data_IF_222314289412
#
_entry.id   IF_222314289412
#
_cell.length_a   1.000
_cell.length_b   1.000
_cell.length_c   1.000
_cell.angle_alpha   90.00
_cell.angle_beta   90.00
_cell.angle_gamma   90.00
#
_symmetry.space_group_name_H-M   'P 1'
#
loop_
_entity.id
_entity.type
_entity.pdbx_description
1 polymer ?
#
# COMPACT_ATOMS: atom_id res chain seq x y z
N UNK A 1 -20.81 -11.24 -53.11
CA UNK A 1 -20.47 -12.04 -51.61
C UNK A 1 -19.46 -10.72 -50.62
N UNK A 2 -20.46 -9.91 -50.01
CA UNK A 2 -19.87 -8.84 -49.42
C UNK A 2 -19.62 -9.59 -47.53
N UNK A 3 -18.37 -9.73 -47.37
CA UNK A 3 -18.05 -10.07 -46.09
C UNK A 3 -18.59 -9.31 -45.42
N UNK A 4 -19.17 -9.53 -44.11
CA UNK A 4 -19.84 -8.98 -43.26
C UNK A 4 -18.54 -8.60 -42.09
N UNK A 5 -17.79 -7.80 -42.38
CA UNK A 5 -16.62 -7.35 -41.06
C UNK A 5 -17.23 -7.34 -39.98
N UNK A 6 -16.85 -8.36 -38.91
CA UNK A 6 -17.10 -8.30 -37.42
C UNK A 6 -17.31 -7.14 -36.86
N UNK A 7 -18.15 -6.87 -36.04
CA UNK A 7 -18.34 -5.69 -35.24
C UNK A 7 -17.29 -6.35 -34.01
N UNK A 8 -16.03 -5.27 -34.27
CA UNK A 8 -15.02 -5.18 -33.03
C UNK A 8 -15.65 -4.72 -32.08
N UNK A 9 -16.54 -5.25 -30.99
CA UNK A 9 -16.75 -4.88 -29.81
C UNK A 9 -16.00 -4.35 -28.77
N UNK A 10 -15.74 -3.35 -29.27
CA UNK A 10 -14.87 -2.40 -28.20
C UNK A 10 -15.19 -2.34 -26.58
N UNK A 11 -14.76 -2.64 -25.80
CA UNK A 11 -14.90 -2.91 -24.52
C UNK A 11 -14.50 -1.37 -23.56
N UNK A 12 -15.13 -0.59 -22.69
CA UNK A 12 -14.99 0.57 -21.84
C UNK A 12 -14.20 0.40 -20.82
N UNK A 13 -12.53 0.89 -20.64
CA UNK A 13 -11.85 0.56 -19.72
C UNK A 13 -11.57 1.72 -18.98
N UNK A 14 -12.23 1.89 -17.57
CA UNK A 14 -11.51 3.04 -16.99
C UNK A 14 -10.15 2.86 -16.44
N UNK A 15 -9.61 4.19 -16.59
CA UNK A 15 -8.14 4.26 -16.62
C UNK A 15 -7.77 5.38 -15.51
N UNK A 16 -7.23 5.00 -14.35
CA UNK A 16 -6.40 6.27 -13.32
C UNK A 16 -5.59 6.53 -13.72
N UNK A 17 -4.72 7.76 -13.82
CA UNK A 17 -3.64 8.45 -14.14
C UNK A 17 -3.23 9.09 -12.71
N UNK A 18 -1.85 8.08 -12.51
CA UNK A 18 -1.09 9.26 -11.49
C UNK A 18 -1.08 10.83 -11.48
N UNK A 19 -2.24 10.92 -11.20
CA UNK A 19 -2.20 13.12 -11.44
C UNK A 19 -3.28 13.61 -10.64
N UNK A 20 -2.86 14.87 -10.14
CA UNK A 20 -3.44 15.25 -8.59
C UNK A 20 -4.64 15.73 -9.21
N UNK A 21 -5.02 15.57 -10.50
CA UNK A 21 -6.46 16.85 -11.22
C UNK A 21 -6.77 15.71 -11.68
N UNK A 22 -7.10 14.51 -11.92
CA UNK A 22 -7.46 13.67 -12.87
C UNK A 22 -8.37 12.78 -12.52
N UNK A 23 -9.67 12.99 -12.44
CA UNK A 23 -10.65 11.56 -12.31
C UNK A 23 -10.11 10.40 -13.67
N UNK A 24 -10.53 9.36 -13.11
CA UNK A 24 -10.25 8.10 -14.16
C UNK A 24 -10.76 8.77 -15.64
N UNK A 25 -10.49 8.25 -16.89
CA UNK A 25 -10.69 8.18 -18.23
C UNK A 25 -11.10 7.26 -18.69
N UNK A 26 -11.90 7.49 -19.53
CA UNK A 26 -12.51 5.94 -20.14
C UNK A 26 -12.06 6.20 -21.48
N UNK A 27 -11.57 4.68 -22.12
CA UNK A 27 -10.81 4.24 -23.03
C UNK A 27 -11.55 2.71 -23.88
N UNK A 28 -11.13 2.97 -25.10
CA UNK A 28 -11.38 1.51 -25.93
C UNK A 28 -10.77 0.36 -25.59
N UNK A 29 -10.73 -0.65 -25.32
CA UNK A 29 -10.16 -1.54 -25.22
C UNK A 29 -10.36 -3.13 -26.08
N UNK A 30 -9.60 -3.98 -26.99
CA UNK A 30 -10.31 -5.40 -27.18
C UNK A 30 -10.96 -6.03 -26.14
N UNK A 31 -10.56 -6.61 -24.69
CA UNK A 31 -11.09 -6.73 -24.02
C UNK A 31 -11.26 -6.21 -22.58
N UNK A 32 -12.04 -6.28 -21.63
CA UNK A 32 -12.00 -6.00 -20.06
C UNK A 32 -10.51 -6.25 -19.54
N UNK A 33 -9.75 -5.66 -18.61
CA UNK A 33 -8.83 -5.17 -18.37
C UNK A 33 -9.27 -5.76 -16.58
N UNK A 34 -8.15 -6.51 -16.07
CA UNK A 34 -8.54 -7.02 -14.52
C UNK A 34 -8.11 -5.33 -14.12
N UNK A 35 -8.86 -5.18 -12.43
CA UNK A 35 -7.83 -3.89 -11.78
C UNK A 35 -6.68 -3.36 -11.76
N UNK A 36 -5.84 -2.60 -11.55
CA UNK A 36 -4.42 -2.47 -10.78
C UNK A 36 -4.01 -2.59 -12.21
N UNK A 37 -3.96 -3.02 -13.39
CA UNK A 37 -3.21 -3.58 -14.52
C UNK A 37 -2.74 -1.99 -15.25
N UNK A 38 -1.60 -2.34 -15.24
CA UNK A 38 -0.72 -0.68 -15.94
C UNK A 38 -1.03 -0.90 -17.39
N UNK A 39 -1.64 0.21 -18.18
CA UNK A 39 -1.69 0.58 -19.37
C UNK A 39 -1.01 2.12 -19.96
N UNK A 40 -0.82 2.33 -21.02
CA UNK A 40 -0.16 3.37 -21.80
C UNK A 40 -1.40 4.02 -22.72
N UNK A 41 -1.84 5.02 -22.37
CA UNK A 41 -2.89 5.76 -22.68
C UNK A 41 -2.66 7.05 -23.60
N UNK A 42 -3.05 7.53 -24.84
CA UNK A 42 -3.04 8.87 -25.13
C UNK A 42 -3.71 9.80 -24.27
N UNK A 43 -3.22 11.10 -23.83
CA UNK A 43 -3.13 11.74 -23.24
C UNK A 43 -2.71 13.04 -23.87
N UNK A 44 -4.11 13.91 -24.41
CA UNK A 44 -3.48 15.00 -25.42
C UNK A 44 -2.57 14.66 -26.66
N UNK A 45 -1.67 14.90 -26.31
CA UNK A 45 0.00 14.59 -27.89
C UNK A 45 0.76 13.76 -27.03
N UNK A 46 -0.15 13.45 -25.70
CA UNK A 46 1.54 12.69 -24.89
C UNK A 46 0.97 11.18 -24.74
N UNK A 47 1.82 10.20 -24.60
CA UNK A 47 1.81 8.64 -24.06
C UNK A 47 1.87 9.26 -22.58
N UNK A 48 1.04 8.73 -21.21
CA UNK A 48 1.27 8.27 -20.51
C UNK A 48 0.76 6.47 -19.72
N UNK A 49 1.32 6.51 -18.67
CA UNK A 49 1.40 5.50 -17.76
C UNK A 49 -0.09 5.67 -16.55
N UNK A 50 -1.36 4.70 -17.07
CA UNK A 50 -2.30 4.90 -16.34
C UNK A 50 -2.50 3.39 -15.77
N UNK A 51 -3.29 2.80 -14.68
CA UNK A 51 -3.66 1.98 -13.88
C UNK A 51 -5.51 1.93 -14.55
N UNK A 52 -5.66 0.50 -14.80
CA UNK A 52 -7.25 0.08 -14.75
C UNK A 52 -7.85 -0.17 -13.76
N UNK A 53 -9.21 0.51 -13.75
CA UNK A 53 -9.62 0.95 -12.49
C UNK A 53 -11.55 0.61 -12.73
N UNK A 54 -12.51 0.56 -11.41
CA UNK A 54 -13.95 0.63 -11.73
C UNK A 54 -14.09 1.88 -10.75
N UNK A 55 -14.03 2.95 -11.32
CA UNK A 55 -14.70 3.90 -10.56
C UNK A 55 -16.34 3.64 -10.78
N UNK A 56 -17.08 3.54 -9.50
CA UNK A 56 -18.37 3.84 -9.52
C UNK A 56 -18.70 5.02 -10.12
N UNK A 57 -19.63 4.69 -11.08
CA UNK A 57 -20.36 5.21 -12.27
C UNK A 57 -21.18 6.62 -11.47
N UNK A 58 -20.46 7.44 -11.81
CA UNK A 58 -20.97 9.05 -12.16
C UNK A 58 -21.35 9.15 -13.93
N UNK A 59 -22.52 8.96 -13.77
CA UNK A 59 -23.52 8.80 -15.49
C UNK A 59 -23.66 10.46 -15.90
N UNK A 60 -22.36 11.38 -14.91
CA UNK A 60 -22.71 12.49 -15.79
C UNK A 60 -21.02 12.56 -16.28
N UNK A 61 -21.29 12.66 -17.96
CA UNK A 61 -20.52 12.93 -18.76
C UNK A 61 -19.57 12.18 -19.43
N UNK A 62 -20.09 10.62 -19.73
CA UNK A 62 -19.68 10.13 -20.89
C UNK A 62 -19.61 10.53 -22.31
N UNK A 63 -18.35 10.51 -22.83
CA UNK A 63 -18.32 10.52 -23.75
C UNK A 63 -18.94 9.65 -25.17
N UNK A 64 -20.14 9.59 -26.24
CA UNK A 64 -20.01 8.89 -27.09
C UNK A 64 -18.39 7.60 -27.69
N UNK A 65 -18.99 6.18 -27.29
CA UNK A 65 -18.26 5.63 -27.50
C UNK A 65 -17.19 5.69 -28.57
N UNK A 66 -17.62 6.24 -29.88
CA UNK A 66 -16.74 6.52 -30.52
C UNK A 66 -16.29 8.01 -31.41
N UNK A 67 -15.94 8.54 -29.84
CA UNK A 67 -15.00 9.73 -29.33
C UNK A 67 -13.89 9.02 -28.77
N UNK A 68 -14.11 7.72 -27.86
CA UNK A 68 -13.25 7.11 -27.00
C UNK A 68 -11.98 7.22 -27.67
N UNK A 69 -10.74 7.19 -27.27
CA UNK A 69 -9.51 6.75 -27.66
C UNK A 69 -9.12 5.43 -27.14
N UNK A 70 -8.31 4.97 -27.76
CA UNK A 70 -7.79 3.66 -27.78
C UNK A 70 -6.50 3.46 -26.81
N UNK A 71 -6.61 2.45 -25.96
CA UNK A 71 -5.47 2.00 -25.43
C UNK A 71 -4.05 1.39 -26.30
N UNK A 72 -3.10 2.05 -25.82
CA UNK A 72 -2.05 1.65 -26.70
C UNK A 72 -1.33 0.30 -26.90
N UNK A 73 -1.21 0.32 -25.16
CA UNK A 73 -0.45 -1.37 -24.65
C UNK A 73 -1.15 -1.78 -23.25
N UNK A 74 -1.11 -2.90 -23.55
CA UNK A 74 -0.84 -3.24 -21.65
C UNK A 74 0.30 -3.57 -21.40
N UNK A 75 0.92 -2.86 -20.25
CA UNK A 75 2.46 -3.03 -19.68
C UNK A 75 2.27 -4.61 -18.92
N UNK A 76 1.57 -5.12 -18.22
CA UNK A 76 1.67 -6.21 -17.12
C UNK A 76 0.62 -6.95 -17.42
N UNK A 77 0.98 -8.31 -17.34
CA UNK A 77 -0.11 -9.38 -17.29
C UNK A 77 -0.45 -9.56 -15.60
N UNK A 78 0.27 -9.26 -14.94
CA UNK A 78 -0.89 -8.93 -13.45
C UNK A 78 -0.68 -7.45 -12.68
N UNK A 79 -1.66 -7.38 -11.86
CA UNK A 79 -1.53 -6.10 -11.24
C UNK A 79 0.24 -6.14 -10.39
N UNK A 80 0.75 -4.87 -10.43
CA UNK A 80 1.57 -5.34 -9.73
C UNK A 80 1.84 -4.99 -7.90
N UNK A 81 0.96 -3.94 -7.89
CA UNK A 81 0.72 -3.83 -6.60
C UNK A 81 -0.90 -4.76 -5.95
N UNK A 82 0.18 -5.65 -4.26
CA UNK A 82 -1.07 -5.84 -3.48
C UNK A 82 -2.43 -5.88 -3.46
N UNK A 83 -3.21 -6.85 -3.51
CA UNK A 83 -4.72 -6.09 -3.29
C UNK A 83 -5.00 -4.78 -2.01
N UNK A 84 -4.36 -5.42 -0.79
CA UNK A 84 -4.62 -4.43 0.20
C UNK A 84 -3.72 -3.44 -0.07
N UNK A 85 -2.81 -3.09 -0.58
CA UNK A 85 -2.55 -1.57 -1.23
C UNK A 85 -3.70 -1.12 -2.72
N UNK A 86 -3.89 -1.98 -3.67
CA UNK A 86 -4.59 -1.25 -3.79
C UNK A 86 -6.52 -0.78 -3.90
N UNK A 87 -7.04 -1.49 -2.72
CA UNK A 87 -8.12 -1.28 -1.96
C UNK A 87 -7.64 0.17 -0.97
N UNK A 88 -6.08 0.21 -0.15
CA UNK A 88 -5.99 1.46 0.66
C UNK A 88 -6.08 2.45 -0.89
N UNK A 89 -5.53 2.78 -1.61
CA UNK A 89 -5.18 3.64 -2.69
C UNK A 89 -6.45 3.88 -2.86
N UNK A 90 -7.74 3.04 -3.60
CA UNK A 90 -9.12 3.59 -3.27
C UNK A 90 -9.85 4.30 -2.36
N UNK A 91 -9.39 3.60 -1.19
CA UNK A 91 -10.07 4.71 0.01
C UNK A 91 -9.25 5.64 0.45
N UNK A 92 -7.89 5.47 0.09
CA UNK A 92 -7.63 7.14 -0.01
C UNK A 92 -7.87 8.32 -1.08
N UNK A 93 -8.18 7.84 -2.16
CA UNK A 93 -8.62 8.61 -3.50
C UNK A 93 -9.80 9.27 -3.02
N UNK A 94 -10.97 8.72 -2.27
CA UNK A 94 -12.23 8.88 -1.93
C UNK A 94 -11.70 10.01 -0.28
N UNK A 95 -10.79 10.00 -0.12
CA UNK A 95 -10.51 11.21 1.06
C UNK A 95 -9.85 12.37 0.77
N UNK A 96 -8.69 12.44 -0.23
CA UNK A 96 -7.99 13.14 -0.95
C UNK A 96 -8.68 14.18 -1.86
N UNK A 97 -8.75 15.46 -1.41
CA UNK A 97 -9.11 16.26 -1.99
C UNK A 97 -8.78 15.96 -3.90
N UNK A 98 -7.25 15.44 -4.26
CA UNK A 98 -7.22 15.26 -5.46
C UNK A 98 -7.19 13.69 -6.36
N UNK A 99 -8.12 12.78 -5.60
CA UNK A 99 -8.65 12.00 -5.71
C UNK A 99 -7.49 10.74 -6.03
N UNK A 100 -7.67 9.55 -6.77
CA UNK A 100 -7.29 8.17 -6.39
C UNK A 100 -6.08 8.04 -7.79
N UNK A 101 -5.89 9.02 -8.43
CA UNK A 101 -4.58 9.41 -9.52
C UNK A 101 -3.65 9.89 -8.22
N UNK A 102 -4.09 10.79 -7.80
CA UNK A 102 -3.37 11.57 -6.57
C UNK A 102 -2.39 10.23 -6.20
N UNK A 103 -3.39 9.28 -5.33
CA UNK A 103 -3.39 8.24 -4.54
C UNK A 103 -1.92 7.34 -4.74
N UNK A 104 -2.32 7.15 -6.13
CA UNK A 104 -1.24 5.96 -6.88
C UNK A 104 0.04 6.82 -6.85
N UNK A 105 -0.19 8.34 -7.29
CA UNK A 105 0.95 8.79 -6.93
C UNK A 105 1.99 8.74 -6.21
N UNK A 106 1.29 9.06 -4.84
CA UNK A 106 2.29 9.18 -3.66
C UNK A 106 3.10 7.81 -3.29
N UNK A 107 1.82 6.53 -3.70
CA UNK A 107 2.35 5.27 -3.33
C UNK A 107 3.66 4.41 -4.08
N UNK A 108 3.35 4.77 -5.34
CA UNK A 108 3.78 3.76 -6.04
C UNK A 108 5.51 4.79 -6.27
N UNK A 109 6.55 3.88 -6.57
CA UNK A 109 7.73 4.30 -7.01
C UNK A 109 7.61 5.00 -8.76
N UNK A 110 8.87 5.78 -8.91
CA UNK A 110 9.48 6.23 -10.30
C UNK A 110 8.83 5.43 -11.29
N UNK A 111 9.91 4.64 -11.25
CA UNK A 111 9.87 3.54 -12.29
C UNK A 111 8.49 2.89 -12.51
N UNK A 112 7.78 2.27 -11.50
CA UNK A 112 6.74 1.88 -11.69
C UNK A 112 5.04 2.66 -12.56
N UNK A 113 5.31 3.95 -11.77
CA UNK A 113 5.16 5.43 -12.87
C UNK A 113 4.95 5.01 -14.26
N UNK A 114 6.62 5.04 -14.67
CA UNK A 114 7.03 5.30 -15.93
C UNK A 114 7.18 4.03 -16.90
N UNK A 115 6.71 3.09 -16.29
CA UNK A 115 5.99 1.81 -17.11
C UNK A 115 6.73 0.84 -17.17
N UNK A 116 7.87 1.11 -16.41
CA UNK A 116 9.10 0.04 -16.40
C UNK A 116 8.50 -1.31 -16.32
N UNK A 117 8.32 -2.16 -17.44
CA UNK A 117 8.29 -3.54 -17.19
C UNK A 117 8.71 -4.20 -16.28
N UNK A 118 8.17 -5.46 -15.35
CA UNK A 118 8.50 -6.20 -14.34
C UNK A 118 7.60 -7.32 -14.06
N UNK A 119 8.34 -8.74 -14.48
CA UNK A 119 7.75 -9.68 -13.97
C UNK A 119 7.38 -9.68 -12.77
N UNK A 120 6.26 -9.87 -11.90
CA UNK A 120 5.81 -10.44 -11.01
C UNK A 120 5.09 -11.42 -10.63
N UNK A 121 5.66 -11.61 -8.99
CA UNK A 121 5.10 -13.16 -8.61
C UNK A 121 3.20 -13.36 -8.05
N UNK A 122 3.01 -13.95 -8.35
CA UNK A 122 1.28 -13.91 -7.81
C UNK A 122 1.38 -13.50 -6.52
N UNK A 123 0.18 -12.70 -6.39
CA UNK A 123 0.08 -12.26 -5.23
C UNK A 123 -0.52 -13.53 -4.39
N UNK A 124 0.34 -13.70 -2.87
CA UNK A 124 -0.37 -14.96 -2.28
C UNK A 124 -2.05 -14.15 -1.83
N UNK A 125 -2.96 -14.96 -2.00
CA UNK A 125 -4.19 -15.02 -1.16
C UNK A 125 -3.90 -14.46 0.20
N UNK A 126 -4.23 -13.38 1.03
CA UNK A 126 -4.03 -13.74 2.28
C UNK A 126 -4.74 -15.01 3.15
N UNK A 127 -4.11 -15.72 3.51
CA UNK A 127 -4.79 -16.80 4.07
C UNK A 127 -5.83 -16.23 5.16
N UNK A 128 -7.05 -16.50 4.93
CA UNK A 128 -8.63 -16.31 5.84
C UNK A 128 -8.13 -15.97 7.16
N UNK A 129 -7.47 -15.20 7.44
CA UNK A 129 -7.16 -15.02 9.01
C UNK A 129 -8.66 -14.00 9.13
N UNK A 130 -8.82 -14.34 10.73
CA UNK A 130 -10.13 -13.78 11.42
C UNK A 130 -9.54 -12.43 11.77
N UNK A 131 -9.66 -11.29 11.56
CA UNK A 131 -8.91 -10.40 12.12
C UNK A 131 -9.06 -9.90 13.48
N UNK A 132 -8.28 -10.39 14.17
CA UNK A 132 -8.41 -10.22 15.60
C UNK A 132 -7.76 -9.00 16.01
N UNK A 133 -8.58 -7.46 15.77
CA UNK A 133 -8.11 -6.54 15.88
C UNK A 133 -7.81 -6.05 17.28
N UNK A 134 -6.33 -6.82 17.80
CA UNK A 134 -6.56 -6.01 19.15
C UNK A 134 -5.56 -5.39 19.13
N UNK A 135 -5.74 -4.07 19.39
CA UNK A 135 -5.10 -2.60 20.24
C UNK A 135 -4.23 -3.44 20.97
N UNK A 136 -2.74 -3.62 20.95
CA UNK A 136 -2.05 -4.09 22.15
C UNK A 136 -1.20 -3.01 22.40
N UNK A 137 -1.12 -2.31 24.00
CA UNK A 137 -0.92 -0.95 23.95
C UNK A 137 0.37 -1.13 25.08
N UNK A 138 1.52 -1.29 24.35
CA UNK A 138 3.05 -1.57 25.54
C UNK A 138 3.36 0.08 25.83
N UNK A 139 3.26 0.50 27.35
CA UNK A 139 3.48 1.62 27.91
C UNK A 139 4.99 1.22 27.88
N UNK A 140 5.74 0.49 28.39
CA UNK A 140 6.77 0.23 28.40
C UNK A 140 8.36 0.16 27.22
N UNK A 141 9.11 1.00 26.99
CA UNK A 141 10.05 0.52 26.07
C UNK A 141 10.58 -0.58 25.82
N UNK A 142 11.72 -0.97 27.08
CA UNK A 142 12.44 -2.34 26.73
C UNK A 142 11.32 -4.11 26.55
N UNK A 143 9.81 -3.37 26.82
CA UNK A 143 9.07 -4.60 27.24
C UNK A 143 8.43 -4.22 25.77
N UNK A 144 8.34 -3.28 24.96
CA UNK A 144 7.45 -2.99 24.02
C UNK A 144 8.42 -3.67 22.32
N UNK A 145 9.90 -3.32 22.68
CA UNK A 145 10.53 -4.27 21.77
C UNK A 145 10.74 -5.85 21.99
N UNK A 146 10.84 -6.48 22.86
CA UNK A 146 10.03 -7.51 23.46
C UNK A 146 9.01 -8.32 22.86
N UNK A 147 8.29 -7.44 23.23
CA UNK A 147 6.92 -7.70 22.23
C UNK A 147 6.78 -8.24 21.16
N UNK A 148 7.36 -6.69 20.75
CA UNK A 148 7.42 -6.97 19.00
C UNK A 148 8.17 -7.80 18.48
N UNK A 149 9.50 -8.79 18.63
CA UNK A 149 10.00 -9.24 18.39
C UNK A 149 9.27 -10.99 18.24
N UNK A 150 8.59 -10.85 19.58
CA UNK A 150 7.81 -11.79 19.94
C UNK A 150 6.46 -12.48 18.45
N UNK A 151 6.24 -11.21 18.46
CA UNK A 151 4.98 -10.47 17.63
C UNK A 151 5.57 -10.66 15.56
N UNK A 152 6.62 -10.87 15.67
CA UNK A 152 7.51 -10.82 14.42
C UNK A 152 7.49 -12.51 14.42
N UNK A 153 8.07 -13.42 15.55
CA UNK A 153 8.33 -14.86 15.30
C UNK A 153 6.74 -15.39 14.99
N UNK A 154 5.60 -15.05 15.33
CA UNK A 154 4.27 -15.66 15.46
C UNK A 154 3.73 -15.15 14.16
N UNK A 155 4.42 -14.04 13.42
CA UNK A 155 3.73 -13.63 12.03
C UNK A 155 3.59 -15.04 11.03
N UNK A 156 2.64 -14.80 10.08
CA UNK A 156 2.33 -16.10 9.50
C UNK A 156 2.47 -15.63 8.12
N UNK A 157 2.81 -14.18 8.04
CA UNK A 157 2.82 -13.95 6.36
C UNK A 157 4.46 -12.26 6.30
N UNK A 158 3.93 -11.64 5.70
CA UNK A 158 4.50 -10.27 5.77
C UNK A 158 4.18 -9.18 7.18
N UNK A 159 5.50 -8.69 7.61
CA UNK A 159 5.10 -7.33 8.66
C UNK A 159 5.50 -6.16 8.47
N UNK A 160 5.00 -5.10 8.83
CA UNK A 160 5.35 -3.66 8.52
C UNK A 160 5.09 -3.48 10.20
N UNK A 161 6.47 -2.80 10.32
CA UNK A 161 7.22 -1.30 11.76
C UNK A 161 7.17 -0.19 11.29
N UNK A 162 6.15 0.93 11.51
CA UNK A 162 6.67 2.41 11.37
C UNK A 162 7.16 2.63 12.81
N UNK A 163 7.48 3.67 12.56
CA UNK A 163 8.58 4.39 13.69
C UNK A 163 8.36 6.03 13.05
N UNK A 164 7.94 6.98 14.06
CA UNK A 164 8.15 8.36 13.96
C UNK A 164 9.44 8.63 13.43
N UNK A 165 10.63 8.25 13.55
CA UNK A 165 11.75 8.68 13.26
C UNK A 165 12.50 7.91 12.76
N UNK A 166 13.96 8.01 12.44
CA UNK A 166 14.74 7.05 11.22
C UNK A 166 15.83 6.77 12.63
N UNK A 167 16.77 7.49 13.50
CA UNK A 167 16.90 6.58 14.42
C UNK A 167 16.59 5.74 15.27
N UNK A 168 15.75 5.75 16.16
CA UNK A 168 14.85 4.72 16.40
C UNK A 168 14.77 3.35 15.77
N UNK A 169 14.10 3.83 14.48
CA UNK A 169 14.10 2.64 13.68
C UNK A 169 15.27 1.43 13.81
N UNK A 170 16.08 2.82 13.25
CA UNK A 170 17.60 1.71 13.07
C UNK A 170 18.28 1.32 13.67
N UNK A 171 18.15 1.80 15.51
CA UNK A 171 18.72 1.00 16.97
C UNK A 171 17.65 -0.23 16.86
N UNK A 172 16.73 -0.42 16.40
CA UNK A 172 15.28 -1.65 16.80
C UNK A 172 15.93 -2.33 15.61
N UNK A 173 16.15 -1.81 14.10
CA UNK A 173 16.74 -3.07 13.10
C UNK A 173 17.96 -3.53 13.65
N UNK A 174 18.80 -2.54 14.63
CA UNK A 174 20.48 -3.35 14.56
C UNK A 174 19.88 -4.41 15.77
N UNK A 175 19.38 -4.34 16.71
CA UNK A 175 19.10 -4.62 18.05
C UNK A 175 18.22 -6.16 17.26
N UNK A 176 17.68 -6.19 16.07
CA UNK A 176 16.98 -7.11 15.92
C UNK A 176 18.19 -8.67 15.76
N UNK A 177 17.14 -9.63 16.25
CA UNK A 177 18.08 -11.36 16.38
C UNK A 177 18.42 -11.56 14.86
N UNK A 178 19.47 -12.42 14.25
CA UNK A 178 20.23 -12.85 13.26
C UNK A 178 18.93 -13.28 11.57
N UNK A 179 18.05 -13.97 12.39
CA UNK A 179 16.90 -14.86 11.84
C UNK A 179 15.97 -14.12 11.47
N UNK A 180 15.66 -12.68 12.37
CA UNK A 180 14.50 -12.04 11.98
C UNK A 180 14.81 -11.07 10.77
N UNK A 181 16.56 -10.40 11.24
CA UNK A 181 16.92 -9.22 10.39
C UNK A 181 17.38 -10.02 9.26
N UNK A 182 17.68 -11.51 9.04
CA UNK A 182 17.97 -11.74 7.22
C UNK A 182 16.67 -11.62 6.19
N UNK A 183 15.68 -12.02 6.84
CA UNK A 183 14.32 -11.57 6.08
C UNK A 183 13.46 -10.32 6.47
N UNK A 184 14.15 -9.01 7.33
CA UNK A 184 13.88 -7.91 7.13
C UNK A 184 14.93 -6.97 6.23
N UNK A 185 14.12 -5.72 5.80
CA UNK A 185 14.54 -4.65 5.35
C UNK A 185 13.98 -2.96 5.89
N UNK A 186 15.09 -2.01 5.84
CA UNK A 186 14.97 -0.27 6.41
C UNK A 186 14.62 0.25 4.66
N UNK A 187 13.40 0.72 5.10
CA UNK A 187 12.56 1.08 3.52
C UNK A 187 13.21 2.55 3.57
N UNK A 188 13.48 2.87 2.55
CA UNK A 188 14.65 3.72 1.85
C UNK A 188 13.88 5.38 2.30
N UNK A 189 14.21 5.85 2.73
CA UNK A 189 13.95 7.48 2.76
C UNK A 189 14.20 8.36 1.34
N UNK A 190 13.20 8.75 0.81
CA UNK A 190 13.07 8.83 -0.66
C UNK A 190 12.87 8.56 -1.63
N UNK A 191 13.53 8.77 -2.90
CA UNK A 191 13.21 8.03 -3.96
C UNK A 191 14.41 7.47 -4.89
N UNK A 192 14.50 7.20 -6.22
CA UNK A 192 15.44 6.67 -6.71
C UNK A 192 16.02 5.18 -6.63
N UNK A 193 17.00 5.09 -6.92
CA UNK A 193 17.46 3.22 -7.04
C UNK A 193 17.29 2.32 -6.29
N UNK A 194 17.55 2.94 -5.06
CA UNK A 194 17.75 2.42 -3.41
C UNK A 194 16.14 2.00 -3.45
N UNK A 195 15.43 2.83 -3.55
CA UNK A 195 13.77 2.45 -3.59
C UNK A 195 13.36 1.47 -4.28
N UNK A 196 13.70 1.81 -5.56
CA UNK A 196 13.13 0.56 -6.43
C UNK A 196 13.47 -0.48 -6.41
N UNK A 197 14.79 -0.84 -5.90
CA UNK A 197 15.48 -1.96 -5.57
C UNK A 197 14.85 -2.84 -4.44
N UNK A 198 14.87 -2.11 -3.36
CA UNK A 198 14.08 -2.49 -2.20
C UNK A 198 12.43 -2.71 -2.07
N UNK A 199 11.46 -1.57 -2.80
CA UNK A 199 10.56 -2.33 -3.49
C UNK A 199 10.40 -3.40 -4.26
N UNK A 200 11.24 -3.94 -4.80
CA UNK A 200 11.27 -4.58 -5.89
C UNK A 200 11.69 -6.45 -4.86
N UNK A 201 12.45 -5.94 -4.16
CA UNK A 201 12.73 -7.09 -3.39
C UNK A 201 11.64 -7.90 -2.26
N UNK A 202 10.99 -6.65 -1.69
CA UNK A 202 9.70 -6.59 -0.56
C UNK A 202 8.59 -7.06 -1.40
N UNK A 203 8.10 -6.83 -2.91
CA UNK A 203 7.53 -7.36 -3.56
C UNK A 203 7.57 -8.79 -4.54
N UNK A 204 8.79 -9.06 -4.22
CA UNK A 204 8.94 -10.47 -4.36
C UNK A 204 9.16 -11.32 -3.60
N UNK A 205 8.71 -10.90 -2.10
CA UNK A 205 9.05 -11.78 -1.14
C UNK A 205 10.23 -12.05 -0.55
N UNK A 206 11.01 -11.56 -1.24
CA UNK A 206 12.28 -12.14 -0.70
C UNK A 206 12.65 -10.95 1.05
N UNK A 207 12.39 -9.73 1.05
CA UNK A 207 12.00 -9.01 2.01
C UNK A 207 10.35 -9.33 3.09
N UNK A 208 10.18 -9.84 3.80
CA UNK A 208 9.09 -10.12 4.38
C UNK A 208 8.34 -9.43 5.82
N UNK A 209 9.75 -9.01 6.09
CA UNK A 209 9.35 -7.69 7.54
C UNK A 209 9.93 -6.49 6.87
N UNK A 210 9.33 -5.19 7.16
CA UNK A 210 9.46 -3.85 6.37
C UNK A 210 9.72 -2.93 7.51
N UNK A 211 11.01 -2.24 7.79
CA UNK A 211 10.78 -1.61 9.12
C UNK A 211 10.81 -0.01 8.28
N UNK A 212 9.99 0.94 8.73
CA UNK A 212 10.54 2.22 7.79
C UNK A 212 9.64 3.96 8.96
N UNK A 213 9.51 4.51 8.37
CA UNK A 213 9.17 5.95 8.86
C UNK A 213 7.67 5.83 7.77
N UNK A 214 6.96 7.04 8.29
CA UNK A 214 5.50 7.24 7.60
C UNK A 214 5.04 6.93 6.09
N UNK A 215 6.27 6.86 5.08
CA UNK A 215 6.30 6.26 3.65
C UNK A 215 6.32 5.16 3.17
N UNK A 216 6.78 4.57 4.48
CA UNK A 216 6.88 2.78 4.66
C UNK A 216 5.62 2.09 4.52
N UNK A 217 4.26 2.97 4.52
CA UNK A 217 3.21 2.29 4.75
C UNK A 217 2.49 2.03 3.55
N UNK A 218 3.06 2.76 2.34
CA UNK A 218 3.08 1.54 0.85
C UNK A 218 3.80 0.40 0.65
N UNK A 219 4.64 0.05 1.47
CA UNK A 219 6.07 -1.37 0.68
C UNK A 219 5.24 -1.87 0.35
N UNK A 220 5.10 -2.93 -0.30
CA UNK A 220 3.96 -3.48 -1.32
C UNK A 220 4.58 -5.20 -0.74
N UNK A 221 4.04 -4.72 0.80
CA UNK A 221 4.83 -6.60 1.47
C UNK A 221 3.28 -7.48 1.16
N UNK A 222 4.07 -8.60 0.62
CA UNK A 222 3.23 -9.84 0.29
C UNK A 222 2.74 -10.40 1.69
N UNK A 223 1.51 -10.67 1.80
CA UNK A 223 0.46 -11.58 2.90
C UNK A 223 0.49 -10.54 3.93
N UNK A 224 0.50 -9.43 4.03
CA UNK A 224 0.51 -8.75 5.05
C UNK A 224 -0.54 -8.88 6.30
N UNK A 225 0.65 -9.28 7.56
CA UNK A 225 -0.40 -10.39 8.73
C UNK A 225 -0.32 -9.85 9.75
N UNK A 226 0.88 -8.18 9.91
CA UNK A 226 1.23 -7.86 11.47
C UNK A 226 1.70 -6.38 10.95
N UNK A 227 0.94 -5.73 11.63
CA UNK A 227 1.19 -4.05 11.37
C UNK A 227 1.59 -3.55 12.83
N UNK A 228 2.72 -3.04 13.11
CA UNK A 228 3.33 -2.46 14.46
C UNK A 228 3.53 -0.58 13.95
N UNK A 229 2.94 -0.09 15.00
CA UNK A 229 2.93 1.27 15.00
C UNK A 229 3.91 1.90 16.16
N UNK A 230 5.10 1.83 16.14
CA UNK A 230 5.72 2.93 17.37
C UNK A 230 5.74 4.06 17.57
N UNK A 231 5.47 4.28 19.31
CA UNK A 231 5.11 5.81 18.95
C UNK A 231 3.86 6.40 18.31
N UNK A 232 2.58 5.98 18.37
CA UNK A 232 1.45 5.42 17.69
C UNK A 232 0.72 7.14 17.37
N UNK A 233 1.36 8.03 19.08
CA UNK A 233 0.38 9.22 19.12
C UNK A 233 1.69 10.30 18.60
N UNK A 234 2.80 10.12 18.02
CA UNK A 234 3.99 10.94 17.75
C UNK A 234 3.84 11.37 16.39
N UNK A 235 3.75 12.70 16.70
CA UNK A 235 3.58 13.70 14.91
C UNK A 235 4.52 13.43 14.11
N UNK A 236 5.79 12.82 13.66
CA UNK A 236 6.38 12.39 13.04
C UNK A 236 5.68 10.92 12.21
N UNK A 237 4.52 10.41 12.63
CA UNK A 237 3.74 10.02 11.58
C UNK A 237 2.88 10.93 10.32
N UNK A 238 3.03 11.95 10.58
CA UNK A 238 2.87 12.66 9.97
C UNK A 238 3.48 12.91 8.34
N UNK A 239 2.88 12.43 6.88
CA UNK A 239 3.49 12.43 5.91
C UNK A 239 3.83 14.57 5.44
N UNK A 240 5.16 14.25 5.56
CA UNK A 240 5.31 15.43 5.12
C UNK A 240 4.94 16.13 4.15
N UNK A 241 4.74 16.01 2.62
CA UNK A 241 3.83 16.02 1.86
C UNK A 241 2.86 16.12 2.29
N UNK A 242 2.16 16.99 1.70
CA UNK A 242 0.79 17.22 1.14
C UNK A 242 -0.01 16.33 0.21
N UNK A 243 -1.29 15.96 0.38
CA UNK A 243 -1.76 15.90 1.45
C UNK A 243 -1.09 15.65 2.86
N UNK A 244 -1.29 16.14 3.84
CA UNK A 244 -0.47 15.48 5.51
C UNK A 244 -1.33 14.05 5.59
N UNK A 245 -0.91 12.97 5.07
CA UNK A 245 -1.45 11.99 6.00
C UNK A 245 -0.58 11.51 6.91
N UNK A 246 -2.35 11.14 8.09
CA UNK A 246 -1.18 9.94 9.18
C UNK A 246 -0.95 8.97 8.56
N UNK A 247 0.29 8.36 8.49
CA UNK A 247 0.89 6.97 8.20
C UNK A 247 0.25 5.73 9.55
N UNK A 248 -0.17 6.22 10.33
CA UNK A 248 -1.14 5.04 11.57
C UNK A 248 -2.28 5.26 11.08
N UNK A 249 -3.08 6.17 10.72
CA UNK A 249 -3.87 6.05 9.87
C UNK A 249 -4.62 5.17 9.03
N UNK A 250 -3.37 5.37 7.94
CA UNK A 250 -3.17 4.71 6.40
C UNK A 250 -3.13 3.05 7.02
N UNK A 251 -2.04 3.10 8.35
CA UNK A 251 -1.63 1.72 8.40
C UNK A 251 -2.94 0.86 9.53
N UNK A 252 -3.70 1.42 10.25
CA UNK A 252 -4.46 0.93 10.73
C UNK A 252 -5.34 -0.05 9.65
N UNK A 253 -5.92 1.15 8.27
CA UNK A 253 -7.20 0.97 7.95
C UNK A 253 -6.08 -0.10 6.87
N UNK A 254 -5.01 -0.15 6.81
CA UNK A 254 -3.91 -1.11 5.30
C UNK A 254 -4.40 -2.39 6.41
N UNK A 255 -3.63 -3.15 7.84
CA UNK A 255 -4.73 -4.05 8.08
C UNK A 255 -5.89 -4.63 8.24
N UNK A 256 -6.89 -3.67 8.44
CA UNK A 256 -8.24 -3.83 8.17
C UNK A 256 -8.41 -4.61 6.53
N UNK A 257 -7.69 -3.99 5.28
CA UNK A 257 -8.18 -4.68 4.47
C UNK A 257 -7.32 -5.92 3.77
N UNK A 258 -6.20 -6.18 4.56
CA UNK A 258 -5.17 -7.47 4.33
C UNK A 258 -5.62 -8.06 5.64
N UNK A 259 -6.08 -8.04 6.44
CA UNK A 259 -6.74 -9.04 8.14
C UNK A 259 -5.14 -9.35 8.95
N UNK A 260 -4.25 -8.16 8.72
CA UNK A 260 -3.53 -8.07 9.24
C UNK A 260 -3.98 -7.48 11.30
N UNK A 261 -3.05 -8.71 12.18
CA UNK A 261 -3.07 -7.68 13.24
C UNK A 261 -2.47 -6.16 13.41
N UNK A 262 -2.81 -5.73 14.41
CA UNK A 262 -2.03 -4.37 14.66
C UNK A 262 -2.32 -4.39 16.18
N UNK A 263 -0.61 -3.95 16.12
CA UNK A 263 0.31 -3.20 17.28
C UNK A 263 0.33 -1.85 17.25
N UNK A 264 -0.03 -1.37 18.48
CA UNK A 264 0.13 0.54 18.91
C UNK A 264 0.77 0.43 19.96
N UNK A 265 2.16 0.72 19.98
CA UNK A 265 3.29 0.82 20.92
C UNK A 265 3.04 2.33 21.54
N UNK A 266 3.65 2.87 22.69
CA UNK A 266 3.95 3.95 23.11
C UNK A 266 3.73 4.13 24.54
N UNK A 267 4.25 5.68 25.28
CA UNK A 267 4.19 5.52 26.58
C UNK A 267 3.12 6.14 26.68
N UNK A 268 2.08 6.94 26.30
CA UNK A 268 0.90 7.12 26.52
C UNK A 268 0.13 7.39 25.16
N UNK A 269 -1.37 6.57 25.14
CA UNK A 269 -2.13 6.49 24.32
C UNK A 269 -3.11 7.98 24.10
N UNK A 270 -3.32 7.88 22.61
CA UNK A 270 -4.00 8.94 22.08
C UNK A 270 -4.85 8.57 22.23
N UNK A 271 -5.86 10.00 22.35
CA UNK A 271 -7.05 9.68 22.54
C UNK A 271 -8.20 8.86 21.76
N UNK A 272 -7.76 8.86 20.52
CA UNK A 272 -8.34 7.57 19.06
C UNK A 272 -8.11 6.37 19.76
N UNK A 273 -7.21 6.19 20.32
CA UNK A 273 -6.72 4.44 21.00
C UNK A 273 -7.16 4.38 21.79
N UNK A 274 -7.75 5.29 23.25
CA UNK A 274 -8.57 5.13 24.15
C UNK A 274 -10.06 5.17 24.23
N UNK A 275 -10.29 5.45 23.00
CA UNK A 275 -11.63 5.54 23.10
C UNK A 275 -11.84 4.36 21.95
N UNK A 276 -11.21 3.14 21.35
CA UNK A 276 -11.81 2.52 20.25
C UNK A 276 -10.94 1.22 20.55
N UNK A 277 -9.84 0.79 21.70
CA UNK A 277 -9.10 -0.27 21.92
C UNK A 277 -9.78 -0.55 22.81
N UNK A 278 -9.87 -1.81 23.07
CA UNK A 278 -9.06 -2.74 24.57
C UNK A 278 -7.60 -2.75 25.06
N UNK A 279 -7.28 -1.40 26.11
CA UNK A 279 -5.98 -1.59 26.38
C UNK A 279 -5.74 -2.75 27.14
N UNK A 280 -4.62 -3.38 26.63
CA UNK A 280 -3.94 -4.77 27.04
C UNK A 280 -2.48 -4.06 27.76
N UNK A 281 -2.36 -4.14 28.80
CA UNK A 281 -1.60 -4.10 29.96
C UNK A 281 -0.91 -5.41 29.78
N UNK A 282 0.64 -5.41 29.48
CA UNK A 282 1.01 -6.67 29.82
C UNK A 282 0.82 -6.50 31.33
N UNK A 283 0.78 -7.71 32.08
CA UNK A 283 1.26 -7.50 33.48
C UNK A 283 3.00 -7.71 33.63
N UNK A 284 3.11 -6.69 34.36
CA UNK A 284 4.44 -6.37 35.22
C UNK A 284 4.89 -7.68 35.51
N UNK A 285 6.41 -8.16 35.15
CA UNK A 285 7.11 -8.94 35.57
C UNK A 285 6.85 -9.11 37.27
N UNK A 286 6.20 -10.17 37.76
CA UNK A 286 6.29 -10.31 39.43
C UNK A 286 7.62 -10.10 39.58
N UNK A 287 7.84 -8.98 40.43
CA UNK A 287 9.22 -9.19 40.75
C UNK A 287 10.05 -9.79 41.92
N UNK A 288 11.14 -10.65 41.54
CA UNK A 288 11.32 -11.64 42.44
C UNK A 288 12.36 -11.39 43.92
#
# INVERSE_FOLDING_TARGET
MRQKRGRNLHQEVEVALPSPWWPALTYKFDRLLPEGIRVSVPLRKAKRIGFSCKEHETEKGRLPSSRLREIFSVIDEKPPLPDDIWKLLKWLGNRLPFGFGHAIRIACPSPLLKGLAVDFPETVAPAGRNPDQSFVYLPRETSRHEAYIEAIRKMGGGGLILFPEREPLLEFFNALPVDEKSFSCVWPVGGGEKLWETWLSVRRGEKRLVLGTSGAVFAPVQDLSLVIVEEEADPGHQMPAFPRISARTVAAKRAAFSGASIILGGTSPSSRVAMVSRISCPEAPKGR
#
